data_IF_572467744426
#
_entry.id   IF_572467744426
#
_cell.length_a   1.000
_cell.length_b   1.000
_cell.length_c   1.000
_cell.angle_alpha   90.00
_cell.angle_beta   90.00
_cell.angle_gamma   90.00
#
_symmetry.space_group_name_H-M   'P 1'
#
loop_
_entity.id
_entity.type
_entity.pdbx_description
1 polymer ?
#
# COMPACT_ATOMS: atom_id res chain seq x y z
N UNK A 1 2.26 -6.10 -3.81
CA UNK A 1 2.42 -4.49 -4.49
C UNK A 1 3.11 -5.13 -5.76
N UNK A 2 4.24 -5.60 -5.43
CA UNK A 2 5.33 -6.10 -6.44
C UNK A 2 4.85 -6.44 -7.43
N UNK A 3 4.03 -7.47 -7.36
CA UNK A 3 3.70 -8.95 -8.09
C UNK A 3 1.98 -7.77 -9.17
N UNK A 4 1.43 -7.18 -8.18
CA UNK A 4 0.65 -6.55 -8.72
C UNK A 4 0.95 -5.53 -10.25
N UNK A 5 1.90 -5.14 -9.77
CA UNK A 5 2.34 -3.91 -10.53
C UNK A 5 3.40 -4.76 -11.59
N UNK A 6 4.03 -6.02 -11.37
CA UNK A 6 4.54 -7.15 -12.57
C UNK A 6 3.22 -7.07 -13.51
N UNK A 7 1.86 -7.48 -13.08
CA UNK A 7 0.83 -7.91 -13.34
C UNK A 7 0.36 -6.77 -14.60
N UNK A 8 0.67 -5.86 -14.13
CA UNK A 8 0.36 -4.59 -15.00
C UNK A 8 1.31 -3.90 -16.19
N UNK A 9 2.76 -4.26 -15.78
CA UNK A 9 3.72 -4.33 -16.96
C UNK A 9 3.84 -5.40 -17.94
N UNK A 10 3.15 -6.64 -17.40
CA UNK A 10 2.50 -7.55 -18.17
C UNK A 10 1.46 -7.64 -19.20
N UNK A 11 0.50 -6.86 -18.55
CA UNK A 11 -0.67 -6.64 -19.46
C UNK A 11 -0.94 -5.52 -20.79
N UNK A 12 0.56 -4.65 -19.86
CA UNK A 12 0.44 -3.19 -21.00
C UNK A 12 1.87 -2.74 -21.14
N UNK A 13 2.43 -4.07 -21.96
CA UNK A 13 4.20 -4.03 -21.80
C UNK A 13 4.49 -2.76 -22.54
N UNK A 14 5.52 -1.58 -21.63
CA UNK A 14 5.70 -0.21 -22.36
C UNK A 14 7.34 -0.21 -21.50
N UNK A 15 7.79 0.26 -22.78
CA UNK A 15 9.10 0.34 -22.20
C UNK A 15 10.44 1.02 -20.99
N UNK A 16 8.74 2.28 -20.91
CA UNK A 16 9.60 2.52 -19.74
C UNK A 16 8.20 2.91 -18.68
N UNK A 17 8.26 2.22 -17.58
CA UNK A 17 6.88 2.89 -16.15
C UNK A 17 7.49 3.73 -15.06
N UNK A 18 6.43 4.57 -14.81
CA UNK A 18 6.69 5.68 -13.67
C UNK A 18 5.47 5.01 -12.53
N UNK A 19 6.23 5.25 -11.94
CA UNK A 19 5.41 5.01 -10.20
C UNK A 19 4.88 5.85 -9.43
N UNK A 20 3.67 6.60 -9.13
CA UNK A 20 3.68 7.69 -8.41
C UNK A 20 2.98 7.23 -6.76
N UNK A 21 3.00 7.91 -5.73
CA UNK A 21 2.14 7.62 -4.16
C UNK A 21 2.48 8.52 -3.43
N UNK A 22 1.12 8.95 -2.74
CA UNK A 22 1.04 10.19 -1.79
C UNK A 22 1.23 9.35 0.01
N UNK A 23 1.94 9.98 0.74
CA UNK A 23 1.49 9.50 1.91
C UNK A 23 2.12 7.87 2.25
N UNK A 24 1.18 6.84 2.73
CA UNK A 24 1.23 5.20 2.67
C UNK A 24 0.99 4.71 1.03
N UNK A 25 1.03 5.16 0.01
CA UNK A 25 1.09 5.45 -1.18
C UNK A 25 2.64 5.13 -1.98
N UNK A 26 3.19 6.41 -0.94
CA UNK A 26 4.26 6.87 -1.03
C UNK A 26 5.60 5.61 -0.93
N UNK A 27 5.12 5.16 0.63
CA UNK A 27 5.74 4.21 1.39
C UNK A 27 5.66 2.95 0.41
N UNK A 28 4.43 2.72 -0.50
CA UNK A 28 4.39 0.99 -1.56
C UNK A 28 5.03 1.46 -2.41
N UNK A 29 4.96 2.60 -2.76
CA UNK A 29 5.66 3.40 -4.49
C UNK A 29 7.15 2.59 -4.22
N UNK A 30 8.15 3.68 -3.18
CA UNK A 30 9.44 3.29 -2.90
C UNK A 30 9.90 2.04 -2.59
N UNK A 31 8.90 1.19 -1.76
CA UNK A 31 9.10 -0.37 -1.50
C UNK A 31 8.93 -1.06 -2.95
N UNK A 32 7.91 -1.05 -3.78
CA UNK A 32 8.52 -1.37 -5.30
C UNK A 32 9.27 -1.19 -5.64
N UNK A 33 9.62 0.07 -6.36
CA UNK A 33 11.10 0.53 -6.79
C UNK A 33 11.59 -0.25 -6.51
N UNK A 34 12.55 -0.40 -4.88
CA UNK A 34 13.22 -1.36 -4.62
C UNK A 34 13.74 -2.37 -5.21
N UNK A 35 12.56 -2.99 -5.40
CA UNK A 35 12.04 -4.58 -5.59
C UNK A 35 11.98 -4.44 -6.94
N UNK A 36 11.78 -3.70 -7.70
CA UNK A 36 11.51 -3.86 -9.19
C UNK A 36 12.69 -4.50 -10.15
N UNK A 37 13.78 -4.27 -9.77
CA UNK A 37 14.94 -4.90 -10.67
C UNK A 37 14.59 -6.38 -10.46
N UNK A 38 15.04 -7.35 -9.30
CA UNK A 38 14.83 -8.56 -8.60
C UNK A 38 13.34 -9.03 -9.80
N UNK A 39 12.40 -8.09 -10.12
CA UNK A 39 11.13 -8.42 -10.25
C UNK A 39 10.67 -8.08 -11.61
N UNK A 40 12.00 -7.94 -12.67
CA UNK A 40 11.88 -7.53 -13.71
C UNK A 40 11.29 -6.49 -14.61
N UNK A 41 10.85 -5.92 -13.27
CA UNK A 41 9.51 -4.73 -13.67
C UNK A 41 10.38 -3.48 -13.84
N UNK A 42 10.31 -2.85 -15.05
CA UNK A 42 10.86 -1.70 -15.44
C UNK A 42 10.99 -0.61 -15.51
N UNK A 43 10.74 -0.02 -13.96
CA UNK A 43 9.92 1.59 -13.31
C UNK A 43 11.39 2.15 -14.10
N UNK A 44 11.02 3.21 -14.15
CA UNK A 44 12.19 3.94 -14.98
C UNK A 44 12.29 5.53 -14.16
N UNK A 45 10.95 5.54 -12.96
CA UNK A 45 11.35 6.99 -12.29
C UNK A 45 10.00 6.61 -10.95
N UNK A 46 10.21 6.58 -9.98
CA UNK A 46 9.19 6.28 -8.93
C UNK A 46 9.19 8.13 -8.12
N UNK A 47 8.18 8.71 -7.67
CA UNK A 47 8.03 9.97 -7.03
C UNK A 47 6.75 9.31 -5.88
N UNK A 48 7.82 9.57 -4.74
CA UNK A 48 6.76 9.39 -3.50
C UNK A 48 6.77 10.51 -2.75
N UNK A 49 5.42 11.51 -2.43
CA UNK A 49 5.17 12.81 -1.64
C UNK A 49 4.59 12.53 -0.45
N UNK A 50 5.19 13.26 0.84
CA UNK A 50 5.38 12.69 2.07
C UNK A 50 5.55 11.28 2.47
N UNK A 51 5.96 9.99 1.75
CA UNK A 51 5.93 8.99 2.31
C UNK A 51 6.03 8.60 3.65
N UNK A 52 5.32 7.62 4.54
CA UNK A 52 5.32 7.30 5.59
C UNK A 52 6.64 6.20 5.22
N UNK A 53 7.86 6.59 5.87
CA UNK A 53 8.88 5.77 6.31
C UNK A 53 9.30 4.97 6.98
N UNK A 54 8.94 5.61 8.33
CA UNK A 54 9.17 5.35 9.75
C UNK A 54 7.52 4.58 10.51
N UNK A 55 7.55 3.32 10.70
CA UNK A 55 5.84 2.92 11.12
C UNK A 55 5.79 3.29 12.61
N UNK A 56 6.63 3.16 13.57
CA UNK A 56 6.70 3.32 14.83
C UNK A 56 6.45 5.12 14.85
N UNK A 57 7.45 5.90 14.84
CA UNK A 57 6.87 7.45 14.62
C UNK A 57 5.29 7.76 14.02
N UNK A 58 4.69 6.76 12.86
CA UNK A 58 3.88 7.23 12.29
C UNK A 58 2.46 6.81 12.98
N UNK A 59 2.79 5.74 13.44
CA UNK A 59 1.54 5.25 14.65
C UNK A 59 1.54 5.75 16.10
N UNK A 60 2.53 6.32 16.34
CA UNK A 60 2.59 7.27 17.75
C UNK A 60 2.27 8.43 16.93
N UNK A 61 2.58 9.10 16.17
CA UNK A 61 1.77 10.36 15.33
C UNK A 61 0.46 10.40 15.60
N UNK A 62 -0.23 9.08 14.76
CA UNK A 62 -1.62 8.97 14.61
C UNK A 62 -2.37 8.79 15.58
N UNK A 63 -2.06 7.99 16.71
CA UNK A 63 -2.15 7.21 18.71
C UNK A 63 -2.35 8.89 18.69
N UNK A 64 -1.82 9.82 18.90
CA UNK A 64 -1.25 10.81 19.42
C UNK A 64 -1.89 11.91 18.88
N UNK A 65 -2.35 12.26 17.27
CA UNK A 65 -2.86 13.12 16.65
C UNK A 65 -4.53 13.45 16.72
N UNK A 66 -5.07 14.08 16.39
CA UNK A 66 -6.03 14.52 16.51
C UNK A 66 -7.13 13.30 16.23
N UNK A 67 -8.42 13.35 17.01
CA UNK A 67 -8.86 11.90 16.78
C UNK A 67 -9.83 11.35 16.03
N UNK A 68 -10.25 12.37 15.06
CA UNK A 68 -10.58 12.62 13.66
C UNK A 68 -9.75 11.64 12.59
N UNK A 69 -8.51 12.07 12.86
CA UNK A 69 -7.58 11.58 11.58
C UNK A 69 -6.96 9.77 11.63
N UNK A 70 -7.48 9.54 13.70
CA UNK A 70 -7.56 7.89 13.78
C UNK A 70 -8.62 7.18 13.30
N UNK A 71 -9.90 8.04 13.43
CA UNK A 71 -10.62 7.44 13.25
C UNK A 71 -10.98 6.99 11.85
N UNK A 72 -10.80 8.09 10.46
CA UNK A 72 -10.39 8.33 9.47
C UNK A 72 -10.00 6.81 9.22
N UNK A 73 -8.50 6.78 9.48
CA UNK A 73 -7.83 6.03 9.53
C UNK A 73 -8.14 4.50 9.14
N UNK A 74 -8.87 4.16 10.77
CA UNK A 74 -9.22 2.85 10.96
C UNK A 74 -10.52 2.60 10.03
N UNK A 75 -11.92 3.63 9.82
CA UNK A 75 -12.63 2.97 9.06
C UNK A 75 -12.22 2.79 7.43
N UNK A 76 -11.30 3.74 6.90
CA UNK A 76 -10.73 2.79 5.94
C UNK A 76 -10.11 1.95 5.56
N UNK A 77 -9.60 1.76 6.84
CA UNK A 77 -8.99 0.27 6.60
C UNK A 77 -9.78 -0.96 6.93
N UNK A 78 -10.68 -0.82 8.09
CA UNK A 78 -12.49 -1.84 7.98
C UNK A 78 -12.54 -2.23 6.93
N UNK A 79 -12.82 -0.87 6.13
CA UNK A 79 -13.39 -0.98 4.71
C UNK A 79 -13.13 -1.81 3.38
N UNK A 80 -11.55 -1.43 3.61
CA UNK A 80 -10.61 -2.07 2.67
C UNK A 80 -10.29 -4.01 3.11
N UNK A 81 -10.57 -4.23 4.57
CA UNK A 81 -10.35 -5.52 4.42
C UNK A 81 -12.19 -6.28 4.58
N UNK A 82 -13.21 -5.52 4.61
CA UNK A 82 -14.72 -6.13 4.31
C UNK A 82 -14.22 -6.37 2.63
N UNK A 83 -14.05 -5.49 2.05
CA UNK A 83 -13.85 -5.53 0.67
C UNK A 83 -12.84 -6.62 -0.02
N UNK A 84 -11.82 -6.71 1.00
CA UNK A 84 -11.15 -7.99 0.57
C UNK A 84 -11.90 -9.46 1.29
N UNK A 85 -12.24 -9.51 2.18
CA UNK A 85 -13.11 -11.03 2.62
C UNK A 85 -14.36 -11.04 1.70
N UNK A 86 -14.93 -10.07 1.01
CA UNK A 86 -16.01 -10.29 0.06
C UNK A 86 -14.99 -10.83 -0.88
N UNK A 87 -14.26 -10.64 -1.71
CA UNK A 87 -13.78 -10.97 -3.25
C UNK A 87 -12.69 -11.85 -2.75
N UNK A 88 -12.05 -12.37 -1.63
CA UNK A 88 -11.23 -13.06 -1.07
C UNK A 88 -12.02 -14.09 -0.40
N UNK A 89 -13.00 -14.80 0.07
CA UNK A 89 -13.89 -15.55 0.95
C UNK A 89 -12.60 -16.57 1.49
N UNK A 90 -11.90 -17.21 0.87
CA UNK A 90 -11.00 -18.14 1.03
C UNK A 90 -9.64 -18.15 1.66
N UNK A 91 -9.36 -16.49 1.64
CA UNK A 91 -8.05 -16.17 2.31
C UNK A 91 -7.88 -16.01 3.79
N UNK A 92 -7.41 -17.08 4.43
CA UNK A 92 -6.99 -17.20 5.81
C UNK A 92 -6.17 -16.16 6.29
N UNK A 93 -6.93 -15.50 7.92
CA UNK A 93 -6.02 -14.58 8.76
C UNK A 93 -6.58 -13.50 8.85
N UNK A 94 -7.75 -13.04 7.76
CA UNK A 94 -8.32 -11.96 7.73
C UNK A 94 -9.64 -12.03 8.99
N UNK A 95 -9.92 -13.55 9.47
CA UNK A 95 -11.03 -13.38 10.81
C UNK A 95 -10.40 -13.05 11.82
N UNK A 96 -9.07 -12.60 12.44
CA UNK A 96 -8.63 -12.04 13.46
C UNK A 96 -8.60 -10.28 13.22
N UNK A 97 -8.60 -9.76 12.15
CA UNK A 97 -9.08 -8.28 12.08
C UNK A 97 -9.98 -7.45 12.38
N UNK A 98 -11.15 -7.91 12.92
CA UNK A 98 -12.15 -7.67 13.19
C UNK A 98 -12.35 -7.57 14.86
N UNK A 99 -11.48 -8.06 15.49
CA UNK A 99 -11.98 -8.12 17.25
C UNK A 99 -10.87 -7.26 17.69
N UNK A 100 -11.59 -6.16 17.51
CA UNK A 100 -11.56 -5.29 18.65
C UNK A 100 -12.80 -3.80 19.00
#
# INVERSE_FOLDING_TARGET
MVGAVGRIAELFPRNRIFLGGFSLGGNFALRVAVRSPQAGIPIRKTVAICPLLNPEHTMDAIENSFWGYHWYFIRKWRRSLTKKRQYFPNLTGLENLFRF
#
